data_IF_251259338846
#
_entry.id   IF_251259338846
#
_cell.length_a   1.000
_cell.length_b   1.000
_cell.length_c   1.000
_cell.angle_alpha   90.00
_cell.angle_beta   90.00
_cell.angle_gamma   90.00
#
_symmetry.space_group_name_H-M   'P 1'
#
loop_
_entity.id
_entity.type
_entity.pdbx_description
1 polymer ?
#
# COMPACT_ATOMS: atom_id res chain seq x y z
N UNK A 1 -24.34 -6.90 52.86
CA UNK A 1 -23.93 -5.49 51.84
C UNK A 1 -22.46 -5.48 51.53
N UNK A 2 -21.91 -5.77 51.90
CA UNK A 2 -20.08 -5.55 51.43
C UNK A 2 -19.68 -6.53 50.42
N UNK A 3 -20.13 -7.85 50.50
CA UNK A 3 -19.80 -8.52 49.23
C UNK A 3 -20.57 -8.30 47.96
N UNK A 4 -22.06 -7.77 47.40
CA UNK A 4 -22.26 -7.69 46.39
C UNK A 4 -21.57 -6.27 45.81
N UNK A 5 -21.09 -5.29 46.55
CA UNK A 5 -19.95 -4.19 46.19
C UNK A 5 -18.79 -4.32 45.82
N UNK A 6 -18.10 -5.28 46.15
CA UNK A 6 -17.12 -6.41 45.75
C UNK A 6 -17.25 -7.10 44.46
N UNK A 7 -18.22 -7.79 44.21
CA UNK A 7 -18.51 -8.64 43.16
C UNK A 7 -18.49 -7.22 41.90
N UNK A 8 -19.38 -6.22 42.23
CA UNK A 8 -19.66 -5.41 41.23
C UNK A 8 -18.73 -4.40 40.85
N UNK A 9 -17.68 -4.15 41.41
CA UNK A 9 -15.88 -3.69 41.32
C UNK A 9 -15.50 -4.47 40.64
N UNK A 10 -14.92 -5.67 40.74
CA UNK A 10 -14.18 -6.75 40.06
C UNK A 10 -15.30 -7.13 38.57
N UNK A 11 -16.26 -6.92 38.47
CA UNK A 11 -16.92 -6.87 36.99
C UNK A 11 -16.29 -5.67 36.09
N UNK A 12 -16.65 -4.85 36.85
CA UNK A 12 -16.45 -3.37 36.37
C UNK A 12 -14.96 -3.51 36.05
N UNK A 13 -13.97 -3.93 36.59
CA UNK A 13 -12.55 -3.94 36.47
C UNK A 13 -11.70 -4.95 35.60
N UNK A 14 -12.84 -6.48 35.55
CA UNK A 14 -12.51 -7.15 34.12
C UNK A 14 -12.71 -6.16 32.78
N UNK A 15 -14.09 -6.11 33.06
CA UNK A 15 -14.69 -4.97 31.78
C UNK A 15 -13.77 -4.05 30.90
N UNK A 16 -13.41 -3.11 31.98
CA UNK A 16 -12.65 -2.01 31.42
C UNK A 16 -10.92 -2.66 31.42
N UNK A 17 -10.41 -3.94 31.32
CA UNK A 17 -9.48 -4.39 31.32
C UNK A 17 -9.38 -5.01 29.96
N UNK A 18 -10.96 -5.31 29.75
CA UNK A 18 -11.15 -5.81 28.18
C UNK A 18 -11.53 -4.82 27.47
N UNK A 19 -11.81 -3.58 28.06
CA UNK A 19 -11.79 -2.07 27.05
C UNK A 19 -10.24 -1.85 26.51
N UNK A 20 -9.63 -1.47 27.16
CA UNK A 20 -7.77 -1.64 27.24
C UNK A 20 -7.01 -2.28 26.17
N UNK A 21 -7.42 -3.05 26.21
CA UNK A 21 -6.68 -4.19 26.00
C UNK A 21 -7.68 -4.51 24.62
N UNK A 22 -8.63 -3.74 24.08
CA UNK A 22 -9.14 -3.92 22.96
C UNK A 22 -8.46 -2.44 22.10
N UNK A 23 -8.59 -1.72 22.92
CA UNK A 23 -8.20 -0.19 22.24
C UNK A 23 -6.56 -0.36 21.92
N UNK A 24 -5.38 -0.99 22.44
CA UNK A 24 -4.30 -1.46 22.59
C UNK A 24 -4.08 -2.07 21.70
N UNK A 25 -4.69 -2.65 21.02
CA UNK A 25 -4.80 -3.65 20.00
C UNK A 25 -5.13 -3.13 18.46
N UNK A 26 -6.26 -1.78 18.83
CA UNK A 26 -6.55 -1.10 17.26
C UNK A 26 -5.07 -0.04 16.98
N UNK A 27 -4.67 0.77 18.08
CA UNK A 27 -3.47 1.24 17.47
C UNK A 27 -1.99 0.54 16.96
N UNK A 28 -2.07 -0.89 16.46
CA UNK A 28 -1.20 -1.68 16.41
C UNK A 28 -0.30 -1.19 14.96
N UNK A 29 -1.66 -1.14 14.11
CA UNK A 29 -1.21 -0.89 12.90
C UNK A 29 -1.66 1.24 12.15
N UNK A 30 -1.52 1.54 11.23
CA UNK A 30 -1.66 2.74 10.64
C UNK A 30 -2.46 2.44 9.21
N UNK A 31 -3.13 1.43 9.48
CA UNK A 31 -3.97 0.81 8.35
C UNK A 31 -4.97 1.39 8.24
N UNK A 32 -5.78 1.91 6.69
CA UNK A 32 -7.11 2.77 6.59
C UNK A 32 -7.88 1.97 5.90
N UNK A 33 -9.52 2.17 6.64
CA UNK A 33 -10.11 1.42 5.89
C UNK A 33 -11.53 2.42 5.45
N UNK A 34 -12.03 2.16 4.00
CA UNK A 34 -12.47 3.43 3.78
C UNK A 34 -13.62 2.69 3.16
N UNK A 35 -15.09 3.10 2.96
CA UNK A 35 -16.35 2.75 2.45
C UNK A 35 -16.54 3.97 1.83
N UNK A 36 -16.88 3.33 0.16
CA UNK A 36 -17.37 4.28 -0.78
C UNK A 36 -18.27 5.35 -0.29
N UNK A 37 -19.27 5.28 0.88
CA UNK A 37 -20.27 6.31 1.26
C UNK A 37 -19.08 7.70 1.89
N UNK A 38 -18.73 6.64 2.67
CA UNK A 38 -17.60 7.58 3.71
C UNK A 38 -16.47 8.48 2.43
N UNK A 39 -15.96 7.96 1.76
CA UNK A 39 -15.09 9.05 0.81
C UNK A 39 -16.21 9.68 -0.36
N UNK A 40 -16.98 9.39 -0.31
CA UNK A 40 -17.96 9.96 -1.05
C UNK A 40 -18.07 11.56 -0.61
N UNK A 41 -18.36 11.60 0.68
CA UNK A 41 -18.64 12.38 1.68
C UNK A 41 -17.68 13.48 1.91
N UNK A 42 -16.23 12.93 1.35
CA UNK A 42 -15.11 13.73 1.62
C UNK A 42 -14.62 14.35 0.22
N UNK A 43 -14.88 13.67 -0.70
CA UNK A 43 -15.02 13.87 -2.42
C UNK A 43 -15.63 15.36 -2.20
N UNK A 44 -16.68 15.22 -1.82
CA UNK A 44 -18.01 16.14 -1.93
C UNK A 44 -17.16 17.60 -1.68
N UNK A 45 -16.55 17.11 0.03
CA UNK A 45 -15.71 18.76 0.54
C UNK A 45 -14.41 18.91 0.05
N UNK A 46 -13.97 18.65 -0.93
CA UNK A 46 -13.05 18.61 -1.71
C UNK A 46 -13.01 19.14 -2.92
N UNK A 47 -13.94 18.99 -3.68
CA UNK A 47 -14.91 19.55 -5.28
C UNK A 47 -15.77 20.70 -5.04
N UNK A 48 -16.12 20.79 -3.68
CA UNK A 48 -17.28 22.18 -3.01
C UNK A 48 -16.33 23.42 -4.30
N UNK A 49 -17.28 24.05 -4.92
CA UNK A 49 -17.41 24.97 -5.66
C UNK A 49 -16.17 24.92 -7.15
N UNK A 50 -16.20 23.95 -7.77
CA UNK A 50 -15.59 23.41 -9.07
C UNK A 50 -16.36 22.82 -9.86
N UNK A 51 -16.31 23.27 -11.04
CA UNK A 51 -16.60 22.72 -12.14
C UNK A 51 -16.20 21.36 -12.46
N UNK A 52 -17.59 20.47 -12.75
CA UNK A 52 -17.28 19.45 -13.40
C UNK A 52 -17.31 17.97 -12.71
N UNK A 53 -18.30 16.79 -12.72
CA UNK A 53 -18.02 15.81 -11.98
C UNK A 53 -16.87 14.73 -11.78
N UNK A 54 -16.16 15.21 -10.95
CA UNK A 54 -14.90 14.32 -11.07
C UNK A 54 -15.00 13.46 -9.23
N UNK A 55 -16.20 13.27 -8.80
CA UNK A 55 -16.09 12.93 -7.59
C UNK A 55 -15.26 11.34 -8.10
N UNK A 56 -15.91 10.17 -9.12
CA UNK A 56 -15.37 9.50 -9.16
C UNK A 56 -13.71 9.09 -9.03
N UNK A 57 -13.03 10.08 -9.67
CA UNK A 57 -11.95 10.46 -9.97
C UNK A 57 -11.06 10.59 -8.61
N UNK A 58 -11.75 11.58 -7.84
CA UNK A 58 -11.37 11.58 -6.24
C UNK A 58 -11.61 10.26 -5.69
N UNK A 59 -12.42 9.55 -5.63
CA UNK A 59 -12.77 8.39 -4.82
C UNK A 59 -11.90 7.34 -5.49
N UNK A 60 -11.10 7.41 -6.38
CA UNK A 60 -9.90 6.34 -7.46
C UNK A 60 -8.89 6.72 -6.45
N UNK A 61 -8.41 8.19 -6.29
CA UNK A 61 -7.24 8.52 -5.48
C UNK A 61 -7.19 7.89 -4.40
N UNK A 62 -8.43 8.37 -3.69
CA UNK A 62 -8.66 8.11 -2.17
C UNK A 62 -8.50 6.76 -2.13
N UNK A 63 -9.36 6.24 -2.61
CA UNK A 63 -9.10 4.16 -2.89
C UNK A 63 -7.94 3.74 -3.52
N UNK A 64 -7.19 4.61 -3.87
CA UNK A 64 -5.97 3.98 -4.64
C UNK A 64 -5.95 2.73 -5.68
N UNK A 65 -7.27 2.67 -6.10
CA UNK A 65 -7.86 2.45 -7.71
C UNK A 65 -6.88 2.91 -8.86
N UNK A 66 -7.15 4.14 -8.56
CA UNK A 66 -6.20 5.33 -9.42
C UNK A 66 -5.53 5.88 -9.53
N UNK A 67 -4.38 6.43 -10.21
CA UNK A 67 -3.20 6.59 -10.07
C UNK A 67 -2.44 7.96 -11.14
N UNK A 68 -2.05 8.55 -11.31
CA UNK A 68 -2.02 10.10 -12.05
C UNK A 68 -0.86 9.01 -13.20
N UNK A 69 -0.80 8.24 -13.27
CA UNK A 69 -0.08 7.30 -14.47
C UNK A 69 -0.58 6.72 -14.89
N UNK A 70 -1.99 6.87 -14.84
CA UNK A 70 -3.51 5.94 -15.55
C UNK A 70 -3.70 4.45 -15.28
N UNK A 71 -2.21 4.25 -14.01
CA UNK A 71 -2.78 2.42 -14.46
C UNK A 71 -4.08 2.49 -12.79
N UNK A 72 -4.85 1.75 -13.49
CA UNK A 72 -6.18 1.12 -12.65
C UNK A 72 -5.58 -0.19 -11.60
N UNK A 73 -5.78 -0.23 -10.79
CA UNK A 73 -5.39 -1.31 -9.77
C UNK A 73 -6.39 -2.09 -9.55
N UNK A 74 -6.27 -3.15 -10.73
CA UNK A 74 -7.94 -4.14 -10.42
C UNK A 74 -8.35 -4.74 -9.08
N UNK A 75 -7.00 -4.97 -7.81
CA UNK A 75 -7.28 -5.44 -7.09
C UNK A 75 -7.86 -4.48 -5.84
N UNK A 76 -7.16 -3.27 -6.07
CA UNK A 76 -8.15 -2.28 -5.44
C UNK A 76 -9.64 -1.88 -5.57
N UNK A 77 -9.83 -2.22 -6.74
CA UNK A 77 -10.90 -1.62 -7.12
C UNK A 77 -11.78 -2.56 -7.22
N UNK A 78 -11.93 -3.72 -7.08
CA UNK A 78 -12.60 -5.10 -7.26
C UNK A 78 -13.17 -5.28 -5.74
N UNK A 79 -12.73 -4.70 -4.63
CA UNK A 79 -13.21 -5.25 -3.36
C UNK A 79 -14.40 -4.35 -2.90
N UNK A 80 -14.71 -3.27 -3.98
CA UNK A 80 -15.83 -3.18 -3.74
C UNK A 80 -16.93 -3.49 -4.48
N UNK A 81 -17.09 -4.49 -5.22
CA UNK A 81 -17.59 -4.99 -6.00
C UNK A 81 -17.92 -6.41 -5.98
N UNK A 82 -19.22 -7.42 -6.03
CA UNK A 82 -19.35 -8.27 -5.30
C UNK A 82 -20.17 -9.03 -6.41
N UNK A 83 -19.48 -10.19 -7.68
CA UNK A 83 -19.86 -10.73 -8.79
C UNK A 83 -21.05 -11.67 -8.02
N UNK A 84 -22.24 -11.88 -8.94
CA UNK A 84 -23.22 -13.03 -8.71
C UNK A 84 -22.86 -14.53 -8.96
N UNK A 85 -22.67 -14.76 -7.82
CA UNK A 85 -21.82 -16.54 -7.81
C UNK A 85 -22.01 -17.59 -9.34
N UNK A 86 -23.32 -17.14 -9.72
CA UNK A 86 -23.76 -17.57 -11.59
C UNK A 86 -22.84 -17.27 -12.44
N UNK A 87 -22.96 -16.13 -11.87
CA UNK A 87 -22.12 -15.65 -13.47
C UNK A 87 -20.74 -15.96 -13.27
N UNK A 88 -19.87 -16.25 -14.60
CA UNK A 88 -18.93 -16.79 -14.93
C UNK A 88 -18.17 -15.88 -15.92
N UNK A 89 -18.94 -14.97 -16.54
CA UNK A 89 -18.84 -14.19 -17.40
C UNK A 89 -18.06 -12.75 -16.87
N UNK A 90 -18.96 -12.23 -16.41
CA UNK A 90 -18.37 -11.09 -15.66
C UNK A 90 -17.64 -10.69 -15.63
N UNK A 91 -16.05 -11.18 -15.59
CA UNK A 91 -14.54 -10.89 -15.63
C UNK A 91 -14.41 -10.53 -17.33
N UNK A 92 -15.00 -11.67 -17.97
CA UNK A 92 -14.67 -11.53 -19.45
C UNK A 92 -15.23 -9.99 -19.85
N UNK A 93 -16.76 -9.74 -19.54
CA UNK A 93 -17.48 -8.92 -20.02
C UNK A 93 -16.88 -6.99 -19.30
N UNK A 94 -16.42 -7.47 -18.25
CA UNK A 94 -15.67 -6.04 -17.78
C UNK A 94 -14.41 -5.90 -18.52
N UNK A 95 -13.82 -6.46 -18.64
CA UNK A 95 -12.35 -6.36 -19.28
C UNK A 95 -12.88 -6.30 -21.17
N UNK A 96 -14.07 -6.78 -21.45
CA UNK A 96 -14.08 -5.92 -22.91
C UNK A 96 -14.63 -4.91 -23.00
N UNK A 97 -15.26 -4.29 -21.78
CA UNK A 97 -15.93 -2.78 -21.63
C UNK A 97 -14.77 -1.89 -21.67
N UNK A 98 -14.04 -2.41 -20.34
CA UNK A 98 -12.50 -1.92 -20.20
C UNK A 98 -11.86 -1.22 -21.52
N UNK A 99 -11.51 -2.42 -22.46
CA UNK A 99 -10.71 -2.23 -24.07
C UNK A 99 -11.16 -1.13 -24.38
N UNK A 100 -12.95 -0.63 -24.48
CA UNK A 100 -13.74 -0.08 -25.68
C UNK A 100 -13.69 1.73 -24.84
N UNK A 101 -12.84 2.12 -23.82
CA UNK A 101 -12.88 3.18 -22.67
C UNK A 101 -12.06 4.24 -23.55
N UNK A 102 -12.13 5.13 -24.10
CA UNK A 102 -12.05 6.34 -25.12
C UNK A 102 -10.40 7.26 -24.13
N UNK A 103 -9.40 7.61 -24.59
CA UNK A 103 -8.75 8.21 -24.13
C UNK A 103 -8.78 9.77 -24.35
N UNK A 104 -9.36 10.01 -25.13
CA UNK A 104 -9.90 11.16 -25.58
C UNK A 104 -10.42 12.16 -24.16
N UNK A 105 -11.02 11.39 -23.24
CA UNK A 105 -11.79 12.18 -22.03
C UNK A 105 -10.91 12.82 -21.39
N UNK A 106 -10.88 13.84 -20.79
CA UNK A 106 -10.05 14.52 -19.87
C UNK A 106 -10.05 13.41 -18.69
N UNK A 107 -9.14 13.72 -17.32
CA UNK A 107 -9.25 12.48 -16.58
C UNK A 107 -10.07 12.02 -15.96
N UNK A 108 -11.02 13.22 -15.60
CA UNK A 108 -12.60 12.58 -14.41
C UNK A 108 -13.44 11.91 -15.58
N UNK A 109 -13.64 11.87 -16.55
CA UNK A 109 -14.16 11.44 -17.83
C UNK A 109 -13.78 9.90 -17.53
N UNK A 110 -12.59 9.95 -17.75
CA UNK A 110 -11.86 8.29 -18.01
C UNK A 110 -12.05 7.92 -16.90
N UNK A 111 -12.00 8.17 -15.90
CA UNK A 111 -11.64 7.30 -14.77
C UNK A 111 -13.50 6.84 -14.47
N UNK A 112 -14.38 8.12 -15.07
CA UNK A 112 -15.71 7.43 -14.60
C UNK A 112 -15.81 6.27 -15.77
N UNK A 113 -15.33 6.18 -16.57
CA UNK A 113 -15.84 4.69 -17.87
C UNK A 113 -15.19 3.88 -17.22
N UNK A 114 -14.31 4.15 -16.64
CA UNK A 114 -13.17 3.54 -16.12
C UNK A 114 -14.49 2.11 -14.72
N UNK A 115 -14.74 3.36 -14.24
CA UNK A 115 -15.30 2.71 -13.38
C UNK A 115 -17.26 2.35 -13.87
N UNK A 116 -17.63 2.80 -14.90
CA UNK A 116 -19.00 2.51 -15.42
C UNK A 116 -18.29 0.98 -15.57
N UNK A 117 -17.87 0.67 -16.22
CA UNK A 117 -17.40 -0.79 -16.77
C UNK A 117 -17.99 -2.10 -15.62
N UNK A 118 -17.01 -1.53 -14.34
CA UNK A 118 -17.18 -2.48 -13.18
C UNK A 118 -18.72 -2.91 -12.51
N UNK A 119 -19.63 -1.03 -12.37
CA UNK A 119 -20.71 -1.33 -12.26
C UNK A 119 -21.67 -2.03 -13.25
N UNK A 120 -21.49 -2.15 -14.23
CA UNK A 120 -22.43 -2.30 -15.21
C UNK A 120 -22.04 -3.98 -15.70
N UNK A 121 -21.16 -4.40 -15.86
CA UNK A 121 -20.56 -5.85 -16.01
C UNK A 121 -19.77 -6.60 -14.88
N UNK A 122 -19.00 -6.17 -13.82
CA UNK A 122 -18.62 -6.74 -12.91
C UNK A 122 -19.41 -7.48 -11.91
N UNK A 123 -20.85 -6.90 -11.26
CA UNK A 123 -21.52 -7.12 -10.62
C UNK A 123 -21.71 -6.26 -9.11
N UNK A 124 -22.48 -6.37 -8.01
CA UNK A 124 -23.42 -5.50 -7.60
C UNK A 124 -22.26 -4.44 -6.71
N UNK A 125 -22.39 -3.23 -6.77
CA UNK A 125 -21.57 -2.20 -5.96
C UNK A 125 -21.87 -2.44 -4.29
N UNK A 126 -21.13 -2.71 -3.25
CA UNK A 126 -20.80 -2.15 -2.20
C UNK A 126 -20.50 -0.98 -1.50
N UNK A 127 -21.44 -0.19 -1.02
CA UNK A 127 -21.04 1.27 -1.19
C UNK A 127 -20.83 1.61 0.60
N UNK A 128 -21.13 0.49 1.49
CA UNK A 128 -21.24 0.59 2.89
C UNK A 128 -19.92 0.33 3.56
N UNK A 129 -19.80 -1.04 3.03
CA UNK A 129 -18.64 -1.49 3.96
C UNK A 129 -16.93 -1.09 3.67
N UNK A 130 -16.29 -0.82 4.98
CA UNK A 130 -15.19 -0.33 4.79
C UNK A 130 -13.94 -1.64 4.21
N UNK A 131 -13.39 -0.82 3.37
CA UNK A 131 -12.18 -1.93 2.66
C UNK A 131 -11.26 -1.19 3.11
N UNK A 132 -9.65 -1.69 3.05
CA UNK A 132 -8.72 -1.62 3.11
C UNK A 132 -8.29 -0.85 1.94
N UNK A 133 -7.36 0.28 2.46
CA UNK A 133 -6.58 0.76 1.18
C UNK A 133 -5.23 0.90 1.77
N UNK A 134 -4.90 0.22 -0.21
CA UNK A 134 -3.42 0.00 0.54
C UNK A 134 -2.81 1.41 -0.06
N UNK A 135 -1.23 1.16 1.00
CA UNK A 135 -0.47 2.02 0.95
C UNK A 135 0.49 2.64 0.04
N UNK A 136 0.71 3.88 -0.08
CA UNK A 136 1.72 4.20 -1.29
C UNK A 136 3.15 3.88 -0.80
N UNK A 137 3.89 3.78 -1.84
CA UNK A 137 5.42 3.40 -1.35
C UNK A 137 6.05 4.61 -0.26
N UNK A 138 5.39 5.94 -0.67
CA UNK A 138 5.84 6.80 0.55
C UNK A 138 5.37 6.44 2.09
N UNK A 139 3.98 6.10 2.32
CA UNK A 139 3.61 5.68 3.54
C UNK A 139 4.01 4.08 3.88
N UNK A 140 4.98 3.63 3.15
CA UNK A 140 5.43 2.44 3.35
C UNK A 140 7.14 2.73 3.70
N UNK A 141 7.46 3.70 3.24
CA UNK A 141 8.64 4.47 3.72
C UNK A 141 8.37 4.59 4.68
N UNK A 142 7.46 5.67 5.30
CA UNK A 142 7.34 6.34 6.69
C UNK A 142 7.13 5.09 7.30
N UNK A 143 6.44 3.75 7.24
CA UNK A 143 5.99 2.73 8.42
C UNK A 143 7.44 1.93 8.59
N UNK A 144 8.61 2.03 7.32
CA UNK A 144 9.78 1.29 7.38
C UNK A 144 10.35 2.16 8.49
N UNK A 145 10.74 3.44 8.31
CA UNK A 145 11.50 4.24 8.87
C UNK A 145 11.21 4.02 10.67
N UNK A 146 9.81 4.42 10.88
CA UNK A 146 9.48 3.68 11.99
C UNK A 146 9.73 2.79 12.76
N UNK A 147 9.36 2.18 12.32
CA UNK A 147 9.93 0.66 12.41
C UNK A 147 11.05 0.14 12.91
N UNK A 148 12.36 0.93 12.15
CA UNK A 148 13.68 0.91 12.37
C UNK A 148 13.75 1.50 13.49
N UNK A 149 13.23 2.86 13.63
CA UNK A 149 13.65 3.51 15.09
C UNK A 149 12.96 3.00 16.19
N UNK A 150 11.66 1.96 16.41
CA UNK A 150 10.90 1.06 17.32
C UNK A 150 12.52 -0.05 17.56
N UNK A 151 12.84 -0.47 17.03
CA UNK A 151 13.60 -1.60 16.68
C UNK A 151 15.08 -1.41 16.89
N UNK A 152 15.38 0.06 16.97
CA UNK A 152 16.69 1.07 17.71
C UNK A 152 17.66 1.01 16.48
N UNK A 153 17.08 0.85 14.95
CA UNK A 153 18.14 0.65 13.94
C UNK A 153 18.58 1.90 13.76
N UNK A 154 19.82 1.81 13.59
CA UNK A 154 20.20 3.76 12.86
C UNK A 154 20.27 3.39 11.53
N UNK A 155 19.44 5.20 11.00
CA UNK A 155 19.05 5.57 9.99
C UNK A 155 20.33 5.12 8.73
N UNK A 156 21.18 5.62 9.25
CA UNK A 156 22.44 5.15 8.31
C UNK A 156 22.89 3.56 7.54
N UNK A 157 22.35 2.93 8.91
CA UNK A 157 22.67 1.43 8.97
C UNK A 157 21.32 1.15 7.31
N UNK A 158 20.16 1.68 7.24
CA UNK A 158 19.10 1.35 6.43
C UNK A 158 19.67 1.99 4.96
N UNK A 159 20.82 3.37 4.85
CA UNK A 159 21.30 3.99 3.83
C UNK A 159 22.24 2.50 3.02
N UNK A 160 23.09 2.19 4.12
CA UNK A 160 23.96 1.05 3.80
C UNK A 160 23.41 -0.03 3.26
N UNK A 161 22.28 -0.71 3.87
CA UNK A 161 21.66 -1.74 3.49
C UNK A 161 21.02 -1.27 1.94
N UNK A 162 20.64 0.14 1.44
CA UNK A 162 19.93 0.04 0.38
C UNK A 162 21.15 0.63 -0.80
N UNK A 163 22.42 0.92 -0.20
CA UNK A 163 23.63 1.33 -1.13
C UNK A 163 24.19 -0.19 -1.63
N UNK A 164 24.49 -0.62 -0.56
CA UNK A 164 25.32 -2.16 -0.80
C UNK A 164 25.22 -3.35 -0.98
N UNK A 165 23.73 -3.21 -1.29
CA UNK A 165 22.69 -4.58 -1.25
C UNK A 165 23.19 -5.69 -0.54
N UNK A 166 23.64 -5.16 0.82
CA UNK A 166 23.86 -6.24 2.18
C UNK A 166 22.57 -6.66 2.78
N UNK A 167 22.90 -7.93 3.15
CA UNK A 167 21.69 -7.90 4.43
C UNK A 167 21.22 -6.92 5.14
N UNK A 168 19.96 -6.63 5.32
CA UNK A 168 19.21 -5.52 6.94
C UNK A 168 19.55 -6.21 7.55
N UNK A 169 20.06 -5.07 8.68
CA UNK A 169 20.21 -5.07 9.99
C UNK A 169 19.03 -5.63 10.94
N UNK A 170 18.91 -7.12 11.44
CA UNK A 170 17.18 -7.48 11.97
C UNK A 170 16.21 -7.32 10.92
N UNK A 171 16.53 -8.02 9.95
CA UNK A 171 15.27 -8.07 8.68
C UNK A 171 14.26 -8.73 9.22
N UNK A 172 14.67 -10.19 10.03
CA UNK A 172 13.40 -10.51 10.37
C UNK A 172 12.21 -10.01 10.87
N UNK A 173 12.88 -8.94 11.89
CA UNK A 173 11.93 -8.35 12.90
C UNK A 173 11.35 -7.16 12.33
N UNK A 174 12.38 -5.98 11.64
CA UNK A 174 12.15 -5.12 10.37
C UNK A 174 11.24 -5.42 9.63
N UNK A 175 11.22 -6.50 8.95
CA UNK A 175 9.96 -7.50 8.29
C UNK A 175 8.62 -7.39 8.87
N UNK A 176 8.91 -7.91 10.46
CA UNK A 176 7.67 -8.21 11.15
C UNK A 176 6.88 -7.12 11.69
N UNK A 177 7.96 -5.91 12.08
CA UNK A 177 7.48 -5.05 12.87
C UNK A 177 6.96 -3.86 11.10
N UNK A 178 7.35 -4.19 9.84
CA UNK A 178 6.78 -3.38 8.84
C UNK A 178 5.30 -3.84 8.43
N UNK A 179 5.09 -5.20 8.37
CA UNK A 179 3.84 -5.76 7.92
C UNK A 179 3.01 -5.97 8.88
N UNK A 180 3.36 -5.59 10.51
CA UNK A 180 2.23 -5.54 11.76
C UNK A 180 1.55 -4.00 11.65
N UNK A 181 2.18 -3.36 11.26
CA UNK A 181 2.23 -1.80 11.11
C UNK A 181 1.56 -1.10 9.89
N UNK A 182 1.48 -1.94 9.05
CA UNK A 182 0.71 -1.95 7.95
C UNK A 182 -0.74 -2.87 8.11
N UNK A 183 -1.12 -3.85 9.26
CA UNK A 183 -2.73 -4.53 9.11
C UNK A 183 -1.88 -5.60 8.21
N UNK A 184 -1.15 -6.04 7.74
CA UNK A 184 -0.91 -7.00 6.59
C UNK A 184 -0.38 -8.54 7.37
N UNK A 185 -0.24 -8.55 8.37
CA UNK A 185 -0.06 -9.24 9.50
C UNK A 185 -0.08 -9.36 11.43
N UNK A 186 -0.60 -10.44 11.74
CA UNK A 186 -0.53 -10.37 13.46
C UNK A 186 0.02 -11.30 13.92
N UNK A 187 0.46 -11.62 15.10
CA UNK A 187 0.85 -12.39 15.77
C UNK A 187 -0.27 -14.01 15.90
N UNK A 188 -1.35 -13.15 16.41
CA UNK A 188 -2.47 -14.21 16.51
C UNK A 188 -2.99 -14.57 15.55
N UNK A 189 -3.42 -14.10 14.34
CA UNK A 189 -4.45 -14.11 12.98
C UNK A 189 -3.09 -14.64 12.02
N UNK A 190 -1.90 -14.45 11.86
CA UNK A 190 -1.19 -14.43 10.74
C UNK A 190 -0.97 -13.05 9.38
N UNK A 191 -1.01 -13.75 9.09
CA UNK A 191 -0.92 -12.61 7.41
C UNK A 191 -2.60 -12.57 6.71
N UNK A 192 -2.93 -11.22 6.56
CA UNK A 192 -4.17 -11.03 6.09
C UNK A 192 -4.20 -11.23 4.72
N UNK A 193 -4.13 -12.32 3.68
CA UNK A 193 -4.56 -12.14 2.57
C UNK A 193 -4.94 -11.70 1.19
N UNK A 194 -6.03 -11.27 2.21
CA UNK A 194 -6.48 -10.47 1.27
C UNK A 194 -6.08 -8.85 1.02
N UNK A 195 -5.69 -8.54 2.31
CA UNK A 195 -5.29 -7.03 2.27
C UNK A 195 -3.59 -7.12 1.50
N UNK A 196 -3.49 -7.97 2.27
CA UNK A 196 -1.88 -8.61 1.13
C UNK A 196 -1.99 -8.53 -0.34
N UNK A 197 -3.00 -9.05 -1.04
CA UNK A 197 -3.20 -8.82 -2.35
C UNK A 197 -3.81 -7.83 -2.81
N UNK A 198 -4.34 -7.11 -2.49
CA UNK A 198 -4.86 -5.70 -1.92
C UNK A 198 -3.53 -4.77 -2.40
N UNK A 199 -2.10 -4.67 -1.87
CA UNK A 199 -1.63 -3.85 -1.31
C UNK A 199 -0.01 -4.02 -2.05
N UNK A 200 -0.67 -5.38 -3.04
CA UNK A 200 0.76 -6.13 -3.72
C UNK A 200 0.05 -5.18 -5.27
N UNK A 201 -1.05 -5.45 -5.63
CA UNK A 201 -1.73 -5.10 -6.69
C UNK A 201 -2.05 -6.31 -7.71
N UNK A 202 -2.63 -7.70 -6.67
CA UNK A 202 -2.40 -8.65 -7.28
C UNK A 202 -1.35 -9.93 -7.34
N UNK A 203 -2.13 -11.59 -7.36
CA UNK A 203 -0.55 -12.21 -7.78
C UNK A 203 -0.72 -13.01 -8.81
N UNK A 204 -1.68 -12.51 -9.66
CA UNK A 204 -2.33 -13.64 -10.98
C UNK A 204 -3.03 -15.25 -10.69
N UNK A 205 -2.77 -15.48 -11.92
CA UNK A 205 -3.29 -16.84 -12.00
C UNK A 205 -3.13 -18.21 -10.72
N UNK A 206 -1.67 -17.75 -10.65
CA UNK A 206 -0.97 -19.16 -9.88
C UNK A 206 -1.57 -18.74 -8.07
N UNK A 207 -2.45 -17.63 -8.03
CA UNK A 207 -2.36 -17.25 -6.52
C UNK A 207 -3.81 -18.32 -6.30
N UNK A 208 -2.84 -19.26 -4.79
CA UNK A 208 -3.59 -20.20 -4.35
C UNK A 208 -3.50 -19.66 -2.62
N UNK A 209 -4.21 -18.88 -1.91
CA UNK A 209 -4.83 -18.35 -0.60
C UNK A 209 -4.88 -19.58 -0.14
N UNK A 210 -5.29 -20.45 -0.44
CA UNK A 210 -5.02 -22.52 0.30
C UNK A 210 -4.31 -22.93 0.38
N UNK A 211 -3.29 -23.17 -0.74
CA UNK A 211 -2.32 -23.72 -0.78
C UNK A 211 -0.75 -22.36 0.31
N UNK A 212 -0.93 -21.30 -0.11
CA UNK A 212 -0.13 -20.35 0.57
C UNK A 212 -0.45 -20.46 2.29
N UNK A 213 -1.52 -20.74 2.82
CA UNK A 213 -2.04 -21.38 4.63
C UNK A 213 -1.49 -22.42 4.41
N UNK A 214 -1.63 -23.34 3.79
CA UNK A 214 -0.68 -24.88 3.88
C UNK A 214 0.92 -24.79 4.19
N UNK A 215 1.11 -23.74 3.15
CA UNK A 215 2.48 -23.88 3.17
C UNK A 215 2.99 -22.97 4.85
N UNK A 216 2.02 -21.59 5.01
CA UNK A 216 2.16 -21.43 6.51
C UNK A 216 2.87 -22.27 7.88
N UNK A 217 1.47 -23.29 7.63
CA UNK A 217 1.36 -24.34 8.33
C UNK A 217 2.87 -25.00 8.68
N UNK A 218 3.38 -25.28 7.70
CA UNK A 218 4.96 -25.86 7.70
C UNK A 218 5.90 -25.23 7.89
N UNK A 219 5.59 -24.19 7.99
CA UNK A 219 7.21 -23.13 8.54
C UNK A 219 7.59 -23.48 10.10
N UNK A 220 8.42 -24.02 10.91
CA UNK A 220 8.68 -23.89 11.94
C UNK A 220 8.05 -23.24 13.24
N UNK A 221 8.17 -23.90 14.24
CA UNK A 221 8.03 -23.08 15.59
C UNK A 221 9.27 -22.41 15.82
N UNK A 222 9.47 -20.80 14.90
CA UNK A 222 10.68 -19.67 15.61
C UNK A 222 10.60 -19.07 16.34
N UNK A 223 11.28 -18.10 16.71
CA UNK A 223 10.87 -16.73 17.40
C UNK A 223 9.82 -16.12 16.36
N UNK A 224 8.90 -15.14 16.88
CA UNK A 224 8.10 -14.67 15.94
C UNK A 224 8.72 -13.53 14.77
N UNK A 225 10.20 -13.40 14.86
CA UNK A 225 10.42 -12.36 13.68
C UNK A 225 11.04 -13.46 12.53
N UNK A 226 11.80 -14.51 13.06
CA UNK A 226 12.50 -15.59 12.13
C UNK A 226 10.92 -16.19 11.13
N UNK A 227 9.89 -16.58 11.89
CA UNK A 227 8.93 -17.15 11.31
C UNK A 227 8.37 -16.16 10.61
N UNK A 228 7.76 -14.88 10.72
CA UNK A 228 7.72 -14.26 10.02
C UNK A 228 8.58 -14.41 8.65
N UNK A 229 9.55 -13.88 8.68
CA UNK A 229 10.85 -13.99 7.21
C UNK A 229 10.34 -15.13 6.57
N UNK A 230 10.57 -16.40 7.19
CA UNK A 230 10.38 -17.68 6.59
C UNK A 230 8.97 -17.95 5.90
N UNK A 231 8.17 -17.32 6.62
CA UNK A 231 6.50 -17.62 6.00
C UNK A 231 6.71 -16.39 4.50
N UNK A 232 7.06 -15.74 4.74
CA UNK A 232 7.52 -14.72 3.61
C UNK A 232 8.25 -14.75 2.15
N UNK A 233 9.29 -15.74 2.64
CA UNK A 233 10.41 -15.78 1.59
C UNK A 233 10.25 -17.99 0.94
N UNK A 234 9.37 -18.25 1.98
CA UNK A 234 9.29 -19.49 1.18
C UNK A 234 7.78 -20.19 0.88
N UNK A 235 6.41 -18.86 1.15
CA UNK A 235 5.06 -19.01 1.11
C UNK A 235 4.86 -17.70 0.31
N UNK A 236 5.09 -16.67 0.04
CA UNK A 236 4.81 -15.96 -0.73
C UNK A 236 5.16 -15.18 -1.81
N UNK A 237 4.89 -15.13 -2.95
CA UNK A 237 5.81 -14.28 -3.65
C UNK A 237 5.68 -12.96 -3.49
N UNK A 238 6.81 -12.39 -2.51
CA UNK A 238 6.39 -11.03 -2.59
C UNK A 238 7.74 -10.83 -1.96
N UNK A 239 8.75 -9.43 -1.89
CA UNK A 239 9.46 -8.87 -1.67
C UNK A 239 9.45 -7.61 -1.04
N UNK A 240 10.67 -7.20 -0.22
CA UNK A 240 10.85 -6.22 0.41
C UNK A 240 12.22 -5.45 0.15
N UNK A 241 12.15 -4.50 -0.69
CA UNK A 241 13.43 -4.22 -1.13
C UNK A 241 13.49 -2.76 -0.73
N UNK A 242 14.88 -1.98 0.14
CA UNK A 242 14.93 -0.53 0.60
C UNK A 242 15.97 -0.74 -0.81
N UNK A 243 15.56 0.85 -1.15
CA UNK A 243 16.56 1.32 -2.35
C UNK A 243 16.88 2.84 -1.85
N UNK A 244 18.27 3.44 -2.42
CA UNK A 244 18.54 4.79 -2.37
C UNK A 244 17.30 5.33 -2.59
N UNK A 245 16.97 6.32 -1.73
CA UNK A 245 16.11 7.85 -2.06
C UNK A 245 16.48 8.58 -3.74
N UNK A 246 16.13 8.12 -4.66
CA UNK A 246 16.46 8.90 -5.77
C UNK A 246 16.55 10.71 -6.06
N UNK A 247 15.93 11.43 -4.81
CA UNK A 247 15.92 12.27 -4.61
C UNK A 247 16.73 12.81 -3.30
N UNK A 248 17.65 12.57 -3.05
CA UNK A 248 18.33 12.44 -1.42
C UNK A 248 19.26 13.82 -1.93
N UNK A 249 19.39 14.62 -2.65
CA UNK A 249 20.13 15.55 -2.81
C UNK A 249 18.92 16.79 -2.50
N UNK A 250 17.61 16.76 -2.62
CA UNK A 250 16.72 17.68 -2.44
C UNK A 250 15.65 17.33 -1.05
N UNK A 251 15.74 15.83 -0.77
CA UNK A 251 15.27 15.23 0.36
C UNK A 251 15.93 14.74 1.07
N UNK A 252 16.76 15.46 2.06
CA UNK A 252 18.28 14.58 3.06
C UNK A 252 17.55 14.13 4.68
N UNK A 253 15.43 14.10 4.59
CA UNK A 253 15.33 13.85 5.61
C UNK A 253 14.31 11.70 5.06
N UNK A 254 14.44 11.94 4.04
CA UNK A 254 14.35 10.57 3.36
C UNK A 254 15.41 9.90 2.64
N UNK A 255 15.94 9.42 3.34
CA UNK A 255 17.50 8.67 2.72
C UNK A 255 16.92 7.73 1.56
N UNK A 256 16.09 6.65 2.34
CA UNK A 256 15.84 5.75 1.67
C UNK A 256 14.57 5.32 1.65
N UNK A 257 14.04 4.54 -0.25
CA UNK A 257 12.75 3.94 -0.26
C UNK A 257 12.49 2.72 0.03
N UNK A 258 11.22 2.19 0.24
CA UNK A 258 10.51 1.22 0.26
C UNK A 258 9.82 1.00 -1.09
N UNK A 259 10.04 -0.25 -1.89
CA UNK A 259 9.22 -1.30 -2.21
C UNK A 259 9.21 -2.09 -1.59
N UNK A 260 7.43 -2.61 -1.43
CA UNK A 260 6.85 -3.92 -1.01
C UNK A 260 5.99 -4.25 -1.99
N UNK A 261 6.43 -5.34 -3.03
CA UNK A 261 5.41 -5.76 -4.56
C UNK A 261 5.07 -6.88 -4.06
N UNK A 262 4.44 -7.55 -5.11
CA UNK A 262 4.62 -9.06 -5.29
C UNK A 262 5.66 -9.27 -6.38
N UNK A 263 6.18 -10.37 -6.60
CA UNK A 263 7.12 -10.84 -7.43
C UNK A 263 6.39 -11.15 -8.80
N UNK A 264 6.30 -10.39 -9.33
CA UNK A 264 6.19 -10.65 -10.98
C UNK A 264 6.31 -11.84 -11.16
N UNK A 265 6.16 -13.14 -11.26
CA UNK A 265 7.00 -14.18 -11.38
C UNK A 265 6.91 -13.99 -13.63
N UNK A 266 8.32 -13.56 -13.14
CA UNK A 266 8.71 -13.80 -14.87
C UNK A 266 8.76 -14.93 -15.78
N UNK A 267 7.23 -15.40 -15.97
CA UNK A 267 7.04 -16.93 -16.84
C UNK A 267 5.95 -16.17 -17.72
N UNK A 268 6.60 -16.59 -19.37
CA UNK A 268 5.26 -16.06 -20.40
C UNK A 268 3.87 -16.66 -20.21
N UNK A 269 3.56 -16.93 -18.55
CA UNK A 269 2.33 -17.17 -18.64
C UNK A 269 1.49 -16.62 -17.17
N UNK A 270 1.75 -15.57 -17.13
CA UNK A 270 1.04 -14.35 -15.75
C UNK A 270 -0.61 -14.91 -16.79
N UNK A 271 -1.35 -14.67 -15.86
CA UNK A 271 -2.98 -14.50 -16.41
C UNK A 271 -3.02 -13.60 -17.75
N UNK A 272 -3.56 -13.68 -18.67
CA UNK A 272 -3.91 -12.90 -19.42
C UNK A 272 -4.95 -11.43 -18.46
N UNK A 273 -5.75 -11.37 -17.45
CA UNK A 273 -6.34 -10.98 -16.64
C UNK A 273 -5.88 -9.91 -16.04
N UNK A 274 -4.58 -9.86 -15.31
CA UNK A 274 -3.83 -9.08 -14.62
C UNK A 274 -2.77 -8.37 -15.43
N UNK A 275 -2.35 -8.88 -16.61
CA UNK A 275 -1.60 -8.18 -17.48
C UNK A 275 -2.56 -8.10 -18.72
N UNK A 276 -3.66 -7.95 -18.61
CA UNK A 276 -4.48 -7.43 -19.95
C UNK A 276 -5.22 -5.94 -18.93
N UNK A 277 -5.73 -6.26 -18.21
CA UNK A 277 -6.65 -5.08 -17.79
C UNK A 277 -5.13 -3.81 -17.69
N UNK A 278 -3.82 -4.15 -16.86
CA UNK A 278 -2.76 -2.92 -17.15
C UNK A 278 -2.02 -2.49 -18.24
N UNK A 279 -1.78 -3.90 -19.30
CA UNK A 279 -1.79 -3.60 -20.74
C UNK A 279 -2.39 -3.04 -21.78
N UNK A 280 -4.16 -3.35 -21.97
CA UNK A 280 -4.93 -2.44 -22.04
C UNK A 280 -4.96 -1.15 -21.54
N UNK A 281 -4.89 -0.59 -20.27
CA UNK A 281 -4.49 0.55 -20.16
C UNK A 281 -3.01 1.03 -20.78
N UNK A 282 -2.34 -0.16 -20.58
CA UNK A 282 -0.90 0.67 -20.95
C UNK A 282 -0.80 0.79 -22.46
N UNK A 283 -1.63 0.54 -23.15
CA UNK A 283 -1.53 0.91 -24.84
C UNK A 283 -2.85 1.75 -25.12
N UNK A 284 -3.52 2.47 -23.76
CA UNK A 284 -4.45 3.68 -23.99
C UNK A 284 -3.67 4.62 -23.47
N UNK A 285 -2.24 4.26 -22.67
CA UNK A 285 -2.00 5.98 -22.20
C UNK A 285 -1.36 6.80 -23.56
N UNK A 286 -1.45 8.14 -23.62
CA UNK A 286 -0.93 8.93 -24.41
C UNK A 286 0.63 8.52 -24.56
N UNK A 287 1.16 8.24 -25.79
CA UNK A 287 2.69 8.34 -25.66
C UNK A 287 3.10 9.68 -25.24
N UNK A 288 3.55 9.84 -23.72
CA UNK A 288 4.57 11.53 -23.53
C UNK A 288 5.90 10.67 -24.61
N UNK A 289 6.22 11.42 -25.96
CA UNK A 289 7.57 11.04 -26.12
C UNK A 289 8.28 12.12 -25.24
N UNK A 290 9.17 11.53 -24.41
CA UNK A 290 10.06 12.22 -23.74
C UNK A 290 11.74 10.78 -23.85
N UNK A 291 12.01 11.14 -24.90
CA UNK A 291 13.66 10.86 -24.73
C UNK A 291 13.66 9.31 -24.90
N UNK A 292 13.76 8.58 -25.81
CA UNK A 292 15.17 7.48 -26.21
C UNK A 292 16.57 7.74 -25.41
N UNK A 293 17.25 7.35 -24.73
CA UNK A 293 18.34 7.09 -24.19
C UNK A 293 18.62 5.90 -24.23
N UNK A 294 18.91 5.11 -25.90
CA UNK A 294 20.13 3.88 -25.88
C UNK A 294 21.38 4.01 -25.21
N UNK A 295 21.70 2.85 -24.71
CA UNK A 295 23.04 3.22 -23.83
C UNK A 295 24.05 3.42 -25.06
N UNK A 296 25.04 4.09 -24.23
CA UNK A 296 26.43 4.36 -24.27
C UNK A 296 27.36 5.01 -23.44
N UNK A 297 28.57 4.08 -23.01
CA UNK A 297 29.83 4.61 -22.22
C UNK A 297 30.02 6.12 -22.25
N UNK A 298 30.38 7.15 -21.32
CA UNK A 298 31.13 7.97 -21.47
C UNK A 298 31.75 8.19 -19.81
N UNK A 299 33.00 7.80 -19.95
CA UNK A 299 33.70 8.12 -18.77
C UNK A 299 33.64 9.65 -18.62
N UNK A 300 33.14 10.78 -17.31
CA UNK A 300 34.15 11.46 -17.42
C UNK A 300 33.95 12.75 -15.91
N UNK A 301 35.21 12.85 -15.42
CA UNK A 301 35.32 13.45 -13.92
C UNK A 301 34.46 14.70 -13.75
N UNK A 302 34.23 14.90 -12.37
CA UNK A 302 34.52 16.13 -11.92
C UNK A 302 34.18 15.86 -10.37
N UNK A 303 35.83 16.18 -9.62
CA UNK A 303 36.22 16.40 -8.43
C UNK A 303 35.28 17.91 -7.70
N UNK A 304 34.88 17.56 -7.36
CA UNK A 304 34.52 18.95 -5.88
C UNK A 304 34.51 18.48 -4.53
N UNK A 305 35.63 19.08 -4.12
CA UNK A 305 35.33 18.69 -2.85
C UNK A 305 34.97 19.62 -1.85
N UNK A 306 34.09 19.17 -0.72
CA UNK A 306 33.91 20.31 -0.09
C UNK A 306 33.93 19.64 1.43
N UNK A 307 34.68 19.91 2.46
CA UNK A 307 34.97 19.48 3.73
C UNK A 307 34.01 20.01 4.41
N UNK A 308 33.45 19.39 5.61
CA UNK A 308 32.04 20.02 7.10
C UNK A 308 32.84 19.44 8.07
N UNK A 309 32.93 20.56 8.75
CA UNK A 309 33.84 20.07 10.27
C UNK A 309 32.39 19.05 11.15
N UNK A 310 33.25 18.33 12.24
CA UNK A 310 31.93 17.05 12.64
C UNK A 310 31.91 17.74 14.07
N UNK A 311 31.09 18.78 14.59
CA UNK A 311 30.32 18.56 15.73
C UNK A 311 28.85 19.69 15.97
N UNK A 312 28.12 18.79 16.27
CA UNK A 312 26.90 19.11 16.77
C UNK A 312 26.29 17.81 16.92
N UNK A 313 26.15 17.21 17.84
CA UNK A 313 24.93 16.27 18.64
C UNK A 313 23.71 17.51 18.94
N UNK A 314 22.40 16.90 18.30
CA UNK A 314 21.32 17.46 18.45
C UNK A 314 19.99 16.37 18.49
N UNK A 315 19.64 15.82 19.78
CA UNK A 315 18.22 15.02 19.32
C UNK A 315 16.94 15.11 19.28
N UNK A 316 16.31 15.56 18.13
CA UNK A 316 15.14 16.31 17.72
C UNK A 316 14.19 15.29 18.81
N UNK A 317 13.06 15.62 19.47
CA UNK A 317 12.27 14.37 20.01
C UNK A 317 11.22 14.89 19.13
N UNK A 318 10.47 13.42 18.67
CA UNK A 318 9.94 12.87 17.83
C UNK A 318 8.36 13.04 17.99
N UNK A 319 8.03 14.50 17.66
CA UNK A 319 6.50 14.83 17.75
C UNK A 319 5.68 15.21 17.18
N UNK A 320 6.19 15.25 16.28
CA UNK A 320 5.65 16.36 14.90
C UNK A 320 5.56 15.82 13.49
N UNK A 321 5.06 14.47 13.63
CA UNK A 321 5.57 13.79 12.05
C UNK A 321 4.21 13.11 11.82
N UNK A 322 2.80 13.12 12.41
CA UNK A 322 1.42 12.99 11.81
C UNK A 322 0.94 13.81 11.24
N UNK A 323 0.62 15.04 11.79
CA UNK A 323 0.33 16.61 11.46
C UNK A 323 0.81 16.67 9.94
N UNK A 324 2.19 16.74 9.57
CA UNK A 324 3.03 17.53 8.68
C UNK A 324 2.67 16.45 6.93
N UNK A 325 1.94 14.96 7.35
CA UNK A 325 2.32 13.75 6.54
C UNK A 325 0.65 14.02 6.18
N UNK A 326 -0.36 14.08 6.82
CA UNK A 326 -2.09 14.23 6.87
C UNK A 326 -2.10 15.17 5.54
N UNK A 327 -1.33 16.38 6.22
CA UNK A 327 -1.59 17.85 5.86
C UNK A 327 -1.16 17.99 3.80
N UNK A 328 0.00 17.40 3.98
CA UNK A 328 0.95 17.34 3.06
C UNK A 328 -0.09 16.47 1.90
N UNK A 329 -0.44 15.10 2.21
CA UNK A 329 -1.60 14.21 1.47
C UNK A 329 -2.64 14.88 1.29
N UNK A 330 -3.19 15.47 1.45
CA UNK A 330 -4.88 16.22 1.38
C UNK A 330 -4.16 17.25 0.30
N UNK A 331 -3.20 18.28 0.66
CA UNK A 331 -2.90 19.16 -0.57
C UNK A 331 -2.15 18.45 -1.64
N UNK A 332 -2.12 17.58 -1.64
CA UNK A 332 -1.48 17.02 -3.06
C UNK A 332 -2.40 16.22 -3.57
N UNK A 333 -3.43 15.95 -2.88
CA UNK A 333 -4.57 15.45 -3.65
C UNK A 333 -5.64 16.54 -4.24
N UNK A 334 -5.58 17.94 -3.38
CA UNK A 334 -6.34 18.80 -3.80
C UNK A 334 -5.27 19.43 -4.90
N UNK A 335 -4.21 19.14 -4.97
CA UNK A 335 -3.34 19.82 -6.31
C UNK A 335 -3.77 18.54 -7.32
N UNK A 336 -3.23 17.68 -7.11
CA UNK A 336 -3.68 16.84 -8.02
C UNK A 336 -5.47 16.96 -9.15
N UNK A 337 -6.33 17.26 -7.98
CA UNK A 337 -7.67 17.66 -8.49
C UNK A 337 -7.60 18.56 -8.92
N UNK A 338 -6.77 19.77 -9.20
CA UNK A 338 -6.49 21.17 -10.27
C UNK A 338 -5.70 20.41 -11.56
#
# INVERSE_FOLDING_TARGET
MQVKKLVTFSLLLISALFLIENVATTNRHSSIFKSIDSTDGECHRYLIGRDGNCSVRCRGLLHRFWTEQSKLSYSAIKQFYQPDPEDKCYLDRTIECLKRVSVLENNCGLVDQYVRCYKDQYGEEDTTAARFIPFTRVQQTRILMECAAILGIPEDSLIQAAMNTSEMPHEACLLRCFLIRQGLYSDAGGFDLERLEVQCGGYGNDWDPVAVRKCFANVTNDDQCSKVQRMTKACLPVYLKVMPNPNIRTNKFIPAIVEFMGIEVDTRVGSLEARFVNQVISSNAPISVVGHVLGAHAKSRLKTSIAIDPERSYIPQITVVEDIYQQNEQDSILLLLQ
#
